data_IF_717914200522
#
_entry.id   IF_717914200522
#
_cell.length_a   1.000
_cell.length_b   1.000
_cell.length_c   1.000
_cell.angle_alpha   90.00
_cell.angle_beta   90.00
_cell.angle_gamma   90.00
#
_symmetry.space_group_name_H-M   'P 1'
#
loop_
_entity.id
_entity.type
_entity.pdbx_description
1 polymer ?
#
# COMPACT_ATOMS: atom_id res chain seq x y z
N UNK A 1 2.49 -7.05 -13.96
CA UNK A 1 2.19 -6.40 -12.67
C UNK A 1 0.52 -6.74 -12.74
N UNK A 2 0.25 -7.39 -11.68
CA UNK A 2 -1.02 -7.73 -11.63
C UNK A 2 -2.04 -6.29 -11.01
N UNK A 3 -3.07 -6.91 -12.02
CA UNK A 3 -4.15 -5.62 -12.03
C UNK A 3 -4.40 -4.91 -10.22
N UNK A 4 -4.49 -6.21 -9.05
CA UNK A 4 -4.01 -5.62 -7.33
C UNK A 4 -3.14 -4.94 -7.72
N UNK A 5 -1.79 -5.23 -7.69
CA UNK A 5 -0.43 -4.73 -7.63
C UNK A 5 -0.66 -3.00 -8.40
N UNK A 6 -0.92 -2.64 -8.80
CA UNK A 6 -0.68 -1.61 -9.75
C UNK A 6 -1.79 -0.52 -9.04
N UNK A 7 -3.18 -1.50 -8.42
CA UNK A 7 -3.75 -0.41 -7.77
C UNK A 7 -3.14 -0.13 -6.26
N UNK A 8 -2.48 -0.71 -5.76
CA UNK A 8 -1.97 -1.00 -4.36
C UNK A 8 -1.05 0.17 -4.79
N UNK A 9 -0.35 0.26 -5.57
CA UNK A 9 0.74 1.45 -5.65
C UNK A 9 0.24 2.87 -6.41
N UNK A 10 -1.21 2.99 -7.24
CA UNK A 10 -1.74 4.10 -7.06
C UNK A 10 -2.37 4.74 -5.79
N UNK A 11 -2.55 3.63 -5.03
CA UNK A 11 -2.81 4.49 -3.79
C UNK A 11 -2.34 4.60 -2.44
N UNK A 12 -0.99 3.86 -2.85
CA UNK A 12 0.31 4.48 -2.25
C UNK A 12 1.05 5.81 -2.57
N UNK A 13 1.41 5.83 -3.92
CA UNK A 13 1.22 7.01 -4.28
C UNK A 13 1.11 8.35 -4.20
N UNK A 14 -0.57 8.25 -3.77
CA UNK A 14 -1.40 9.41 -3.59
C UNK A 14 -1.36 10.09 -2.13
N UNK A 15 -1.12 8.90 -1.42
CA UNK A 15 -0.18 9.46 0.03
C UNK A 15 0.05 10.81 0.58
N UNK A 16 0.01 11.91 0.95
CA UNK A 16 0.53 13.04 0.85
C UNK A 16 1.75 13.03 2.19
N UNK A 17 2.61 13.71 1.99
CA UNK A 17 3.50 14.03 2.93
C UNK A 17 3.05 14.51 4.75
N UNK A 18 3.63 14.16 5.68
CA UNK A 18 3.07 13.97 7.09
C UNK A 18 1.86 13.16 6.88
N UNK A 19 1.04 12.46 5.99
CA UNK A 19 0.22 11.49 6.45
C UNK A 19 0.60 9.79 6.33
N UNK A 20 0.23 8.98 6.98
CA UNK A 20 0.67 8.04 6.68
C UNK A 20 -1.09 7.18 6.86
N UNK A 21 -0.82 5.84 6.26
CA UNK A 21 -1.44 5.00 5.42
C UNK A 21 -1.17 3.56 6.39
N UNK A 22 -2.19 2.82 6.59
CA UNK A 22 -1.95 1.22 7.05
C UNK A 22 -2.34 0.47 6.12
N UNK A 23 -1.84 -0.89 6.10
CA UNK A 23 -1.78 -1.77 5.32
C UNK A 23 -3.29 -2.53 5.28
N UNK A 24 -3.85 -2.43 6.80
CA UNK A 24 -5.54 -2.77 6.08
C UNK A 24 -6.03 -1.02 5.79
N UNK A 25 -6.09 -0.54 5.72
CA UNK A 25 -6.84 1.21 5.16
C UNK A 25 -6.57 1.08 3.77
N UNK A 26 -5.40 0.66 2.94
CA UNK A 26 -5.35 0.36 1.55
C UNK A 26 -5.93 -0.52 0.88
N UNK A 27 -5.92 -2.21 2.16
CA UNK A 27 -7.20 -3.20 1.83
C UNK A 27 -8.74 -2.62 1.43
N UNK A 28 -9.17 -1.94 2.49
CA UNK A 28 -10.61 -1.50 2.53
C UNK A 28 -10.21 -0.39 1.03
N UNK A 29 -9.89 0.19 1.27
CA UNK A 29 -9.92 1.25 -0.08
C UNK A 29 -10.04 0.15 -1.65
N UNK A 30 -8.93 -1.13 -1.58
CA UNK A 30 -9.24 -2.00 -2.66
C UNK A 30 -10.76 -2.61 -2.72
N UNK A 31 -11.36 -2.63 -1.73
CA UNK A 31 -12.90 -3.24 -1.58
C UNK A 31 -12.47 -4.48 -0.85
N UNK A 32 -11.26 -4.94 -0.20
CA UNK A 32 -11.12 -6.29 0.46
C UNK A 32 -10.51 -6.16 1.57
N UNK A 33 -11.07 -5.78 2.92
CA UNK A 33 -10.26 -5.20 3.89
C UNK A 33 -9.45 -6.43 4.23
N UNK A 34 -10.13 -7.37 4.46
CA UNK A 34 -8.93 -8.89 4.53
C UNK A 34 -7.56 -8.97 3.74
N UNK A 35 -7.30 -8.61 3.02
CA UNK A 35 -6.29 -8.81 2.24
C UNK A 35 -5.08 -7.49 2.83
N UNK A 36 -5.36 -7.19 3.64
CA UNK A 36 -3.73 -6.42 4.42
C UNK A 36 -2.43 -7.01 4.48
N UNK A 37 -2.59 -8.19 4.43
CA UNK A 37 -1.02 -9.18 4.70
C UNK A 37 -1.26 -9.01 2.86
N UNK A 38 -1.86 -9.42 2.19
CA UNK A 38 -1.32 -9.62 0.42
C UNK A 38 -0.55 -8.09 0.23
N UNK A 39 -1.37 -6.84 0.75
CA UNK A 39 -1.09 -5.39 0.37
C UNK A 39 0.32 -5.67 0.44
N UNK A 40 0.94 -5.69 1.99
CA UNK A 40 2.55 -6.40 2.50
C UNK A 40 3.25 -6.83 1.79
N UNK A 41 2.96 -8.00 1.36
CA UNK A 41 3.37 -8.98 0.44
C UNK A 41 3.59 -8.07 -0.90
N UNK A 42 2.93 -7.59 -1.76
CA UNK A 42 2.78 -6.96 -2.37
C UNK A 42 3.71 -5.59 -2.28
N UNK A 43 3.38 -4.67 -1.65
CA UNK A 43 4.67 -3.70 -1.09
C UNK A 43 5.65 -4.25 -0.86
N UNK A 44 6.84 -5.64 -0.47
CA UNK A 44 7.62 -5.77 -0.13
C UNK A 44 8.18 -6.08 -1.99
N UNK A 45 7.08 -6.73 -2.87
CA UNK A 45 7.62 -6.67 -4.33
C UNK A 45 8.07 -5.88 -4.74
N UNK A 46 7.33 -4.33 -4.47
CA UNK A 46 7.55 -3.29 -4.95
C UNK A 46 8.42 -2.79 -5.71
N UNK A 47 8.87 -2.41 -7.35
CA UNK A 47 9.86 -1.98 -7.65
C UNK A 47 10.53 -0.70 -6.88
N UNK A 48 11.39 -1.27 -6.67
CA UNK A 48 12.56 0.03 -6.20
C UNK A 48 12.37 1.44 -7.55
N UNK A 49 12.37 1.06 -8.79
CA UNK A 49 12.32 2.54 -9.49
C UNK A 49 10.77 3.25 -9.60
N UNK A 50 9.95 2.75 -9.13
CA UNK A 50 8.10 3.06 -8.96
C UNK A 50 8.68 4.81 -7.86
N UNK A 51 9.60 5.07 -7.15
CA UNK A 51 9.31 5.79 -6.08
C UNK A 51 8.40 6.20 -5.27
N UNK A 52 8.06 4.91 -4.93
CA UNK A 52 6.48 4.68 -3.97
C UNK A 52 7.08 5.90 -2.99
N UNK A 53 6.19 5.69 -1.58
CA UNK A 53 6.17 6.61 -0.75
C UNK A 53 6.72 5.51 0.44
N UNK A 54 6.88 4.01 0.36
CA UNK A 54 6.44 3.14 1.20
C UNK A 54 6.91 3.26 2.70
N UNK A 55 7.75 4.40 3.04
CA UNK A 55 7.60 4.71 4.26
C UNK A 55 6.71 5.06 4.94
N UNK A 56 5.60 5.63 4.07
CA UNK A 56 4.23 6.22 4.55
C UNK A 56 3.34 5.14 4.56
N UNK A 57 3.98 3.76 4.52
CA UNK A 57 3.02 2.60 4.55
C UNK A 57 3.08 1.81 5.92
N UNK A 58 2.39 1.85 7.08
CA UNK A 58 2.60 1.45 8.65
C UNK A 58 1.66 0.58 8.59
N UNK A 59 2.33 -0.46 9.98
CA UNK A 59 1.38 -1.59 10.46
C UNK A 59 0.11 -0.57 11.40
N UNK A 60 -0.72 -1.43 11.49
CA UNK A 60 -1.66 -0.99 12.95
C UNK A 60 -1.44 -0.45 14.23
N UNK A 61 -0.56 -1.39 14.53
CA UNK A 61 -0.18 -1.08 15.83
C UNK A 61 0.97 0.18 15.70
N UNK A 62 1.91 0.60 15.00
CA UNK A 62 2.52 2.08 14.86
C UNK A 62 3.79 2.20 14.67
#
# INVERSE_FOLDING_TARGET
MSCFSRKIYQIVAQIPEGKVATYGQIAILLGNPRAARAVGWEMHRAPGHLNLPCHRVVNKAG
#
